data_IF_219803883575
#
_entry.id   IF_219803883575
#
_cell.length_a   1.000
_cell.length_b   1.000
_cell.length_c   1.000
_cell.angle_alpha   90.00
_cell.angle_beta   90.00
_cell.angle_gamma   90.00
#
_symmetry.space_group_name_H-M   'P 1'
#
loop_
_entity.id
_entity.type
_entity.pdbx_description
1 polymer ?
#
# COMPACT_ATOMS: atom_id res chain seq x y z
N UNK A 1 -5.58 -54.21 24.86
CA UNK A 1 -4.25 -54.46 23.95
C UNK A 1 -4.31 -54.37 22.60
N UNK A 2 -5.71 -54.69 22.10
CA UNK A 2 -5.98 -54.96 20.69
C UNK A 2 -6.40 -53.78 19.91
N UNK A 3 -6.97 -52.66 20.58
CA UNK A 3 -7.58 -51.64 19.93
C UNK A 3 -6.53 -50.31 19.73
N UNK A 4 -5.08 -50.54 20.51
CA UNK A 4 -3.92 -49.68 19.50
C UNK A 4 -3.39 -50.42 18.93
N UNK A 5 -3.19 -51.45 18.81
CA UNK A 5 -2.42 -52.42 17.43
C UNK A 5 -3.15 -52.25 16.25
N UNK A 6 -4.66 -51.96 16.40
CA UNK A 6 -5.39 -51.54 15.21
C UNK A 6 -5.27 -50.03 14.56
N UNK A 7 -5.19 -49.00 15.22
CA UNK A 7 -5.09 -47.61 15.37
C UNK A 7 -3.27 -47.85 14.89
N UNK A 8 -2.21 -48.38 15.03
CA UNK A 8 -0.89 -47.88 14.80
C UNK A 8 -0.72 -49.05 13.49
N UNK A 9 -1.58 -50.24 12.79
CA UNK A 9 -1.71 -50.57 11.39
C UNK A 9 -2.23 -49.52 10.61
N UNK A 10 -3.70 -48.68 10.72
CA UNK A 10 -3.93 -48.11 9.56
C UNK A 10 -2.84 -47.02 9.68
N UNK A 11 -1.97 -46.33 10.86
CA UNK A 11 -1.71 -45.13 10.57
C UNK A 11 0.46 -45.89 9.67
N UNK A 12 0.45 -46.86 9.69
CA UNK A 12 1.66 -47.82 8.98
C UNK A 12 0.98 -48.16 7.59
N UNK A 13 -0.20 -48.34 7.26
CA UNK A 13 -0.57 -48.17 6.06
C UNK A 13 -0.88 -47.29 5.29
N UNK A 14 -1.28 -46.07 5.90
CA UNK A 14 -0.93 -44.90 5.16
C UNK A 14 -0.04 -44.09 5.10
N UNK A 15 1.48 -44.45 6.13
CA UNK A 15 2.29 -44.03 5.70
C UNK A 15 3.10 -44.53 4.69
N UNK A 16 2.65 -46.05 4.54
CA UNK A 16 3.03 -47.09 3.29
C UNK A 16 2.39 -46.47 2.00
N UNK A 17 1.56 -46.14 1.48
CA UNK A 17 0.67 -45.64 0.56
C UNK A 17 1.36 -44.26 0.17
N UNK A 18 1.63 -43.50 1.46
CA UNK A 18 2.17 -42.06 1.50
C UNK A 18 3.45 -41.96 0.62
N UNK A 19 4.83 -43.23 1.08
CA UNK A 19 5.21 -43.59 0.74
C UNK A 19 6.03 -44.06 -0.51
N UNK A 20 4.85 -44.89 -0.88
CA UNK A 20 4.28 -45.50 -2.39
C UNK A 20 4.17 -44.34 -3.35
N UNK A 21 3.35 -43.51 -3.07
CA UNK A 21 3.25 -42.16 -3.77
C UNK A 21 4.14 -41.62 -3.91
N UNK A 22 5.02 -41.12 -3.09
CA UNK A 22 6.14 -40.48 -2.96
C UNK A 22 7.33 -41.36 -4.12
N UNK A 23 7.15 -42.59 -4.03
CA UNK A 23 8.26 -43.13 -4.59
C UNK A 23 7.88 -43.80 -6.08
N UNK A 24 6.35 -43.63 -6.35
CA UNK A 24 6.13 -43.48 -7.90
C UNK A 24 5.93 -42.04 -8.36
N UNK A 25 5.54 -41.22 -7.38
CA UNK A 25 6.24 -39.46 -8.20
C UNK A 25 7.23 -39.18 -8.55
N UNK A 26 8.51 -40.16 -7.65
CA UNK A 26 9.81 -40.02 -7.73
C UNK A 26 10.66 -40.70 -8.92
N UNK A 27 9.82 -41.71 -9.28
CA UNK A 27 10.63 -43.06 -10.29
C UNK A 27 9.32 -42.16 -11.52
N UNK A 28 8.53 -41.09 -11.42
CA UNK A 28 7.85 -40.64 -12.91
C UNK A 28 8.38 -39.62 -13.47
N UNK A 29 9.15 -38.77 -12.55
CA UNK A 29 9.50 -37.78 -13.06
C UNK A 29 10.66 -37.61 -13.33
N UNK A 30 10.97 -38.24 -14.98
CA UNK A 30 13.14 -37.85 -15.33
C UNK A 30 12.57 -36.95 -16.38
N UNK A 31 11.75 -36.25 -16.61
CA UNK A 31 11.82 -35.17 -16.96
C UNK A 31 10.88 -33.81 -17.11
N UNK A 32 10.97 -32.56 -16.77
CA UNK A 32 10.16 -31.43 -16.93
C UNK A 32 8.92 -31.83 -17.76
N UNK A 33 9.03 -32.38 -18.90
CA UNK A 33 7.70 -32.74 -19.26
C UNK A 33 6.67 -33.56 -19.05
N UNK A 34 7.20 -34.68 -17.66
CA UNK A 34 6.41 -35.26 -17.29
C UNK A 34 5.81 -34.75 -16.10
N UNK A 35 6.00 -33.36 -15.46
CA UNK A 35 5.11 -32.45 -14.70
C UNK A 35 3.86 -32.56 -14.87
N UNK A 36 2.57 -32.75 -14.17
CA UNK A 36 1.38 -32.17 -14.59
C UNK A 36 1.50 -30.77 -15.36
N UNK A 37 -0.22 -31.17 -15.58
CA UNK A 37 -0.48 -29.36 -16.57
C UNK A 37 -0.25 -28.26 -15.10
N UNK A 38 -1.24 -28.63 -14.06
CA UNK A 38 -0.98 -28.16 -12.49
C UNK A 38 0.11 -27.41 -12.04
N UNK A 39 1.08 -27.71 -12.81
CA UNK A 39 2.62 -27.86 -11.77
C UNK A 39 2.79 -26.75 -12.70
N UNK A 40 2.98 -26.49 -13.90
CA UNK A 40 2.82 -25.40 -15.09
C UNK A 40 1.87 -24.39 -15.11
N UNK A 41 1.12 -24.42 -14.11
CA UNK A 41 -0.05 -23.20 -14.35
C UNK A 41 0.79 -22.25 -12.77
N UNK A 42 0.97 -23.50 -11.58
CA UNK A 42 2.04 -22.56 -10.69
C UNK A 42 3.07 -21.94 -11.04
N UNK A 43 3.89 -22.94 -11.99
CA UNK A 43 5.21 -22.04 -12.10
C UNK A 43 5.14 -20.83 -13.13
N UNK A 44 3.86 -20.74 -14.23
CA UNK A 44 3.11 -19.88 -14.67
C UNK A 44 2.43 -18.25 -13.94
N UNK A 45 1.95 -18.54 -12.35
CA UNK A 45 2.11 -17.68 -11.51
C UNK A 45 2.87 -16.49 -11.31
N UNK A 46 3.98 -17.43 -11.54
CA UNK A 46 5.45 -16.55 -11.22
C UNK A 46 6.09 -15.37 -12.13
N UNK A 47 5.66 -16.07 -13.16
CA UNK A 47 6.19 -15.34 -14.27
C UNK A 47 5.21 -14.26 -14.99
N UNK A 48 6.00 -13.35 -16.24
CA UNK A 48 5.49 -12.76 -16.88
C UNK A 48 4.80 -13.17 -18.58
N UNK A 49 3.59 -12.96 -18.74
CA UNK A 49 2.82 -13.73 -19.76
C UNK A 49 3.45 -13.70 -21.21
N UNK A 50 3.98 -13.04 -21.72
CA UNK A 50 4.85 -12.71 -22.74
C UNK A 50 6.39 -13.73 -22.71
N UNK A 51 7.49 -13.82 -21.21
CA UNK A 51 8.34 -14.31 -21.01
C UNK A 51 7.59 -16.24 -21.37
N UNK A 52 6.03 -16.48 -20.63
CA UNK A 52 5.85 -18.13 -20.85
C UNK A 52 5.29 -18.18 -22.43
N UNK A 53 4.68 -17.04 -22.92
CA UNK A 53 4.65 -17.39 -24.37
C UNK A 53 5.98 -17.66 -25.19
N UNK A 54 6.84 -16.65 -24.90
CA UNK A 54 7.99 -16.85 -25.56
C UNK A 54 8.96 -17.83 -25.44
N UNK A 55 8.74 -18.39 -24.11
CA UNK A 55 9.50 -19.78 -24.00
C UNK A 55 8.86 -21.29 -24.34
N UNK A 56 7.38 -21.12 -24.14
CA UNK A 56 6.67 -22.21 -24.40
C UNK A 56 5.60 -22.75 -25.63
N UNK A 57 6.20 -21.25 -26.69
CA UNK A 57 5.18 -21.55 -27.66
C UNK A 57 5.97 -22.26 -29.12
N UNK A 58 7.08 -22.22 -28.55
CA UNK A 58 7.83 -23.35 -29.98
C UNK A 58 8.29 -24.39 -29.62
N UNK A 59 7.91 -25.05 -28.34
CA UNK A 59 7.62 -26.40 -27.48
C UNK A 59 7.21 -27.34 -28.03
N UNK A 60 6.18 -28.44 -27.78
CA UNK A 60 5.83 -29.72 -28.00
C UNK A 60 4.28 -29.01 -28.43
N UNK A 61 3.67 -30.05 -28.91
CA UNK A 61 2.05 -29.78 -28.88
C UNK A 61 1.84 -29.93 -27.29
N UNK A 62 2.06 -30.68 -26.36
CA UNK A 62 1.47 -30.21 -25.11
C UNK A 62 1.47 -28.89 -23.89
N UNK A 63 2.91 -28.23 -25.17
CA UNK A 63 2.81 -26.86 -23.95
C UNK A 63 2.01 -25.85 -25.53
N UNK A 64 1.79 -26.46 -26.34
CA UNK A 64 0.78 -25.67 -27.37
C UNK A 64 -0.87 -25.47 -26.56
N UNK A 65 -0.66 -26.69 -26.54
CA UNK A 65 -2.20 -26.98 -25.74
C UNK A 65 -2.66 -26.12 -24.30
N UNK A 66 -1.30 -26.07 -23.58
CA UNK A 66 -1.46 -25.39 -21.98
C UNK A 66 -0.77 -24.14 -22.08
N UNK A 67 -0.67 -23.32 -23.46
CA UNK A 67 -0.98 -22.20 -23.96
C UNK A 67 -2.33 -21.73 -24.18
N UNK A 68 -3.03 -22.41 -24.94
CA UNK A 68 -4.22 -21.96 -25.76
C UNK A 68 -5.29 -22.78 -24.84
N UNK A 69 -5.04 -22.68 -23.87
CA UNK A 69 -6.37 -23.58 -22.50
C UNK A 69 -7.07 -21.66 -22.12
N UNK A 70 -8.20 -22.05 -21.86
CA UNK A 70 -8.92 -20.83 -21.47
C UNK A 70 -8.66 -20.71 -19.80
N UNK A 71 -8.21 -21.47 -19.00
CA UNK A 71 -7.91 -21.74 -17.91
C UNK A 71 -6.47 -20.97 -17.66
N UNK A 72 -5.68 -20.51 -18.79
CA UNK A 72 -4.80 -19.94 -18.40
C UNK A 72 -4.86 -18.34 -18.56
N UNK A 73 -4.59 -17.63 -17.48
CA UNK A 73 -4.67 -16.36 -17.39
C UNK A 73 -3.27 -15.65 -17.32
N UNK A 74 -3.41 -14.49 -17.79
CA UNK A 74 -1.54 -13.27 -18.13
C UNK A 74 -1.70 -12.48 -17.18
N UNK A 75 -0.40 -12.39 -16.36
CA UNK A 75 0.08 -11.33 -15.62
C UNK A 75 1.44 -10.40 -16.85
N UNK A 76 1.05 -9.44 -17.05
CA UNK A 76 1.60 -8.41 -18.09
C UNK A 76 2.28 -7.01 -17.78
N UNK A 77 3.98 -7.38 -18.07
CA UNK A 77 4.56 -6.24 -17.74
C UNK A 77 5.51 -5.90 -18.39
N UNK A 78 4.75 -4.48 -19.15
CA UNK A 78 5.10 -3.35 -19.79
C UNK A 78 6.23 -2.42 -19.19
N UNK A 79 7.47 -2.73 -19.56
CA UNK A 79 8.76 -1.73 -19.65
C UNK A 79 9.86 -1.28 -20.14
N UNK A 80 10.35 -0.27 -20.01
CA UNK A 80 11.50 0.06 -21.23
C UNK A 80 12.32 -0.78 -22.41
N UNK A 81 12.26 -1.86 -22.12
CA UNK A 81 13.29 -2.52 -22.98
C UNK A 81 11.67 -3.17 -24.02
N UNK A 82 10.66 -3.13 -23.33
CA UNK A 82 9.29 -3.46 -24.48
C UNK A 82 9.72 -2.24 -25.59
N UNK A 83 9.68 -1.34 -25.49
CA UNK A 83 9.70 -0.19 -26.71
C UNK A 83 11.20 -0.76 -27.52
N UNK A 84 11.86 -1.34 -27.76
CA UNK A 84 12.73 -1.97 -28.71
C UNK A 84 11.97 -2.24 -29.72
N UNK A 85 12.19 -1.96 -31.11
CA UNK A 85 11.55 -1.93 -32.30
C UNK A 85 10.83 -3.10 -32.46
N UNK A 86 11.89 -4.15 -32.78
CA UNK A 86 12.31 -5.79 -32.77
C UNK A 86 11.14 -6.34 -31.81
N UNK A 87 11.46 -5.84 -30.23
CA UNK A 87 10.76 -6.27 -29.22
C UNK A 87 9.46 -5.85 -29.43
N UNK A 88 8.99 -5.14 -29.56
CA UNK A 88 7.75 -3.89 -29.72
C UNK A 88 6.81 -4.84 -30.78
N UNK A 89 7.23 -5.17 -31.76
CA UNK A 89 6.30 -5.76 -33.23
C UNK A 89 5.93 -7.23 -32.45
N UNK A 90 6.74 -7.89 -31.77
CA UNK A 90 6.17 -9.24 -31.38
C UNK A 90 5.40 -9.28 -30.28
N UNK A 91 5.88 -8.57 -29.36
CA UNK A 91 4.68 -7.91 -27.64
C UNK A 91 3.64 -7.81 -28.35
N UNK A 92 3.44 -6.71 -29.38
CA UNK A 92 2.33 -6.44 -30.12
C UNK A 92 1.34 -7.41 -30.59
N UNK A 93 1.89 -8.09 -30.83
CA UNK A 93 0.57 -9.28 -31.56
C UNK A 93 0.71 -10.06 -30.58
N UNK A 94 1.72 -10.36 -29.87
CA UNK A 94 1.13 -11.84 -28.57
C UNK A 94 0.23 -10.95 -27.86
N UNK A 95 0.15 -9.33 -27.40
CA UNK A 95 -0.81 -8.84 -26.53
C UNK A 95 -2.67 -9.09 -27.35
N UNK A 96 -2.29 -8.31 -28.66
CA UNK A 96 -3.53 -8.33 -29.50
C UNK A 96 -4.28 -9.56 -29.59
N UNK A 97 -3.45 -10.47 -29.71
CA UNK A 97 -4.28 -12.30 -29.57
C UNK A 97 -4.57 -12.51 -27.97
N UNK A 98 -3.90 -11.96 -27.25
CA UNK A 98 -4.28 -12.56 -25.60
C UNK A 98 -5.14 -11.36 -24.53
N UNK A 99 -5.68 -10.44 -24.99
CA UNK A 99 -6.00 -9.46 -24.66
C UNK A 99 -6.93 -10.04 -23.72
N UNK A 100 -7.96 -10.78 -23.65
CA UNK A 100 -9.38 -11.81 -23.46
C UNK A 100 -8.82 -12.46 -22.32
N UNK A 101 -7.22 -12.86 -22.16
CA UNK A 101 -6.60 -13.52 -21.11
C UNK A 101 -5.86 -12.92 -20.06
N UNK A 102 -5.57 -11.36 -20.73
CA UNK A 102 -4.29 -10.39 -19.35
C UNK A 102 -5.62 -10.41 -18.38
N UNK A 103 -5.77 -10.82 -17.46
CA UNK A 103 -6.01 -10.40 -15.85
C UNK A 103 -5.18 -9.41 -15.28
N UNK A 104 -3.98 -9.00 -14.66
CA UNK A 104 -3.28 -8.04 -14.40
C UNK A 104 -2.04 -7.49 -15.48
N UNK A 105 -2.41 -6.41 -15.46
CA UNK A 105 -1.29 -5.65 -16.05
C UNK A 105 -0.60 -4.37 -15.53
N UNK A 106 0.37 -4.17 -15.72
CA UNK A 106 2.07 -3.48 -15.09
C UNK A 106 2.40 -2.15 -16.42
N UNK A 107 2.07 -1.46 -16.34
CA UNK A 107 2.82 -0.66 -17.54
C UNK A 107 3.47 0.33 -16.80
N UNK A 108 5.30 0.53 -17.10
CA UNK A 108 5.56 1.44 -16.48
C UNK A 108 6.43 2.04 -17.77
N UNK A 109 5.80 3.70 -17.77
CA UNK A 109 5.81 4.35 -19.23
C UNK A 109 7.50 5.28 -18.90
N UNK A 110 8.48 5.30 -19.59
CA UNK A 110 9.63 6.04 -19.63
C UNK A 110 9.28 7.74 -19.57
N UNK A 111 9.67 8.39 -19.14
CA UNK A 111 9.00 10.02 -19.66
C UNK A 111 9.80 10.68 -21.13
N UNK A 112 10.91 9.74 -21.44
CA UNK A 112 11.49 10.22 -23.16
C UNK A 112 10.27 9.31 -24.02
N UNK A 113 9.67 8.66 -24.12
CA UNK A 113 9.20 7.82 -24.92
C UNK A 113 8.00 6.90 -24.22
N UNK A 114 6.36 7.87 -24.35
CA UNK A 114 5.27 7.91 -23.80
C UNK A 114 4.52 7.42 -25.70
N UNK A 115 5.33 6.19 -26.04
CA UNK A 115 4.50 5.50 -27.28
C UNK A 115 3.66 4.69 -27.13
N UNK A 116 3.55 4.20 -26.01
CA UNK A 116 2.59 3.22 -25.63
C UNK A 116 1.10 2.79 -25.83
N UNK A 117 0.62 4.22 -25.57
CA UNK A 117 -1.01 3.93 -25.73
C UNK A 117 -0.67 4.95 -27.51
N UNK A 118 0.08 4.80 -28.21
CA UNK A 118 -0.07 5.07 -29.58
C UNK A 118 -0.47 3.61 -30.32
N UNK A 119 0.16 2.47 -29.74
CA UNK A 119 -0.25 1.41 -30.54
C UNK A 119 -0.79 0.18 -29.52
N UNK A 120 -0.96 0.43 -28.49
CA UNK A 120 -2.33 -0.47 -27.71
C UNK A 120 -3.44 -0.03 -27.03
N UNK A 121 -4.58 -0.11 -26.56
CA UNK A 121 -5.47 0.56 -26.00
C UNK A 121 -6.44 0.10 -25.10
N UNK A 122 -6.13 -0.10 -24.10
CA UNK A 122 -6.81 -0.04 -22.72
C UNK A 122 -8.55 -0.18 -22.92
N UNK A 123 -9.17 -1.17 -23.25
CA UNK A 123 -11.14 -1.15 -23.32
C UNK A 123 -11.59 -2.66 -23.26
N UNK A 124 -12.10 -2.73 -23.57
CA UNK A 124 -13.45 -3.82 -23.25
C UNK A 124 -12.94 -5.24 -23.71
N UNK A 125 -11.98 -5.33 -24.70
CA UNK A 125 -10.96 -6.50 -25.31
C UNK A 125 -10.48 -7.17 -23.91
N UNK A 126 -9.92 -6.28 -22.83
CA UNK A 126 -9.70 -6.50 -21.65
C UNK A 126 -10.31 -7.34 -20.80
N UNK A 127 -11.26 -8.07 -21.28
CA UNK A 127 -12.76 -9.17 -20.43
C UNK A 127 -12.31 -9.48 -19.03
N UNK A 128 -11.21 -9.85 -18.71
CA UNK A 128 -10.86 -10.50 -17.86
C UNK A 128 -9.90 -9.81 -16.91
N UNK A 129 -9.46 -8.73 -17.05
CA UNK A 129 -8.68 -7.24 -16.67
C UNK A 129 -9.41 -6.94 -15.29
N UNK A 130 -8.62 -7.41 -14.03
CA UNK A 130 -8.80 -7.24 -12.79
C UNK A 130 -7.93 -6.33 -11.89
N UNK A 131 -6.59 -6.34 -12.31
CA UNK A 131 -5.91 -5.73 -12.11
C UNK A 131 -4.64 -4.39 -12.48
N UNK A 132 -4.70 -3.13 -12.41
CA UNK A 132 -4.02 -2.66 -13.75
C UNK A 132 -3.32 -1.65 -12.66
N UNK A 133 -1.83 -1.16 -12.90
CA UNK A 133 -1.37 -0.45 -12.48
C UNK A 133 -0.21 0.23 -13.48
N UNK A 134 -0.28 1.42 -13.66
CA UNK A 134 0.27 2.39 -15.06
C UNK A 134 1.05 3.18 -13.39
N UNK A 135 2.59 3.46 -14.24
CA UNK A 135 3.31 4.27 -13.52
C UNK A 135 3.61 4.89 -14.68
N UNK A 136 4.49 6.57 -14.02
CA UNK A 136 4.57 8.01 -14.84
C UNK A 136 3.52 8.13 -16.03
N UNK A 137 2.32 8.00 -15.99
CA UNK A 137 1.37 8.69 -17.26
C UNK A 137 1.50 10.07 -17.37
N UNK A 138 1.36 10.59 -18.24
CA UNK A 138 1.05 11.94 -18.69
C UNK A 138 0.09 12.34 -17.97
N UNK A 139 -0.21 13.31 -17.23
CA UNK A 139 -1.90 14.28 -16.98
C UNK A 139 -2.89 13.96 -18.19
N UNK A 140 -2.22 14.62 -19.06
CA UNK A 140 -3.30 14.99 -20.25
C UNK A 140 -3.94 13.30 -21.11
N UNK A 141 -3.25 12.49 -20.99
CA UNK A 141 -3.89 10.96 -20.90
C UNK A 141 -4.52 10.37 -20.26
N UNK A 142 -4.13 10.61 -18.86
CA UNK A 142 -5.14 10.00 -17.91
C UNK A 142 -6.53 9.89 -17.95
N UNK A 143 -7.32 11.22 -18.24
CA UNK A 143 -8.57 11.68 -18.83
C UNK A 143 -9.20 10.31 -19.65
N UNK A 144 -8.28 10.32 -20.90
CA UNK A 144 -8.45 9.35 -21.83
C UNK A 144 -8.74 7.59 -21.43
N UNK A 145 -7.63 7.82 -20.49
CA UNK A 145 -7.59 6.26 -19.79
C UNK A 145 -8.79 5.80 -19.22
N UNK A 146 -8.98 6.45 -18.26
CA UNK A 146 -10.11 6.58 -17.12
C UNK A 146 -11.49 6.06 -17.74
N UNK A 147 -12.01 7.17 -18.56
CA UNK A 147 -13.36 7.10 -19.87
C UNK A 147 -13.11 5.69 -19.78
N UNK A 148 -11.67 4.78 -20.68
CA UNK A 148 -12.04 3.71 -21.21
C UNK A 148 -12.05 2.48 -20.07
N UNK A 149 -11.70 2.98 -19.00
CA UNK A 149 -11.49 1.84 -17.91
C UNK A 149 -13.38 1.58 -17.38
N UNK A 150 -13.66 2.62 -17.43
CA UNK A 150 -15.51 1.98 -17.45
C UNK A 150 -15.62 1.30 -17.98
N UNK A 151 -15.13 1.28 -19.23
CA UNK A 151 -15.65 -0.01 -19.67
C UNK A 151 -15.42 -1.65 -19.57
N UNK A 152 -14.06 -1.42 -18.08
CA UNK A 152 -13.59 -2.67 -18.26
C UNK A 152 -14.71 -3.60 -16.70
N UNK A 153 -15.18 -4.88 -17.55
CA UNK A 153 -16.51 -5.30 -16.40
C UNK A 153 -15.86 -6.12 -15.11
N UNK A 154 -14.81 -6.08 -15.55
CA UNK A 154 -14.04 -7.04 -13.94
C UNK A 154 -12.82 -6.06 -12.89
N UNK A 155 -12.68 -4.76 -13.94
CA UNK A 155 -11.56 -3.87 -13.05
C UNK A 155 -11.86 -3.17 -11.40
N UNK A 156 -10.94 -4.30 -10.36
CA UNK A 156 -11.41 -4.19 -9.18
C UNK A 156 -10.47 -3.56 -8.46
N UNK A 157 -8.95 -3.60 -8.81
CA UNK A 157 -8.03 -3.11 -8.64
C UNK A 157 -7.04 -1.58 -9.93
N UNK A 158 -7.05 -0.68 -8.89
CA UNK A 158 -6.44 0.12 -10.35
C UNK A 158 -5.56 1.07 -9.00
N UNK A 159 -3.82 1.00 -9.84
CA UNK A 159 -3.38 2.11 -9.31
C UNK A 159 -2.09 2.65 -10.40
N UNK A 160 -2.03 4.01 -10.12
CA UNK A 160 -1.76 5.04 -11.23
C UNK A 160 -0.91 6.07 -10.14
N UNK A 161 0.58 6.10 -11.07
CA UNK A 161 1.09 7.37 -11.05
C UNK A 161 1.32 8.47 -11.74
N UNK A 162 1.42 9.55 -11.37
CA UNK A 162 1.49 10.21 -13.00
C UNK A 162 3.59 10.74 -12.97
N UNK A 163 3.32 10.97 -14.02
CA UNK A 163 4.92 12.03 -14.39
C UNK A 163 4.88 13.42 -14.18
N UNK A 164 4.08 13.99 -14.63
CA UNK A 164 4.06 15.55 -14.03
C UNK A 164 2.83 15.85 -13.01
N UNK A 165 2.59 17.45 -13.01
CA UNK A 165 1.99 18.30 -12.10
C UNK A 165 0.84 18.00 -12.84
N UNK A 166 -0.58 17.77 -12.43
CA UNK A 166 -1.83 17.88 -12.47
C UNK A 166 -2.49 19.20 -11.83
N UNK A 167 -3.44 19.92 -12.30
CA UNK A 167 -3.43 21.32 -12.48
C UNK A 167 -5.25 21.47 -11.87
N UNK A 168 -5.49 20.15 -12.07
CA UNK A 168 -7.38 20.24 -11.54
C UNK A 168 -7.67 18.60 -11.58
N UNK A 169 -7.61 18.30 -10.37
CA UNK A 169 -8.00 16.93 -9.86
C UNK A 169 -9.65 16.57 -9.92
N UNK A 170 -10.21 17.36 -10.01
CA UNK A 170 -12.01 17.00 -9.47
C UNK A 170 -12.01 16.10 -10.85
N UNK A 171 -12.30 16.17 -12.23
CA UNK A 171 -12.26 15.24 -13.08
C UNK A 171 -11.56 13.99 -13.16
N UNK A 172 -10.74 13.96 -12.47
CA UNK A 172 -10.19 12.69 -12.11
C UNK A 172 -10.97 12.13 -11.31
N UNK A 173 -11.15 12.50 -10.26
CA UNK A 173 -11.39 11.69 -9.05
C UNK A 173 -13.13 11.18 -9.69
N UNK A 174 -13.92 12.30 -10.07
CA UNK A 174 -14.92 11.92 -10.60
C UNK A 174 -15.49 10.86 -11.94
N UNK A 175 -14.49 10.22 -12.27
CA UNK A 175 -14.24 9.37 -13.38
C UNK A 175 -13.76 8.37 -12.81
N UNK A 176 -12.94 8.32 -11.77
CA UNK A 176 -12.78 7.68 -11.00
C UNK A 176 -13.99 6.48 -10.02
N UNK A 177 -14.80 7.78 -9.24
CA UNK A 177 -15.42 7.27 -8.45
C UNK A 177 -16.58 6.56 -9.42
N UNK A 178 -17.15 6.87 -10.57
CA UNK A 178 -17.61 6.20 -10.97
C UNK A 178 -17.60 4.62 -12.09
N UNK A 179 -16.25 4.23 -11.82
CA UNK A 179 -15.84 2.97 -11.97
C UNK A 179 -16.63 1.85 -11.21
N UNK A 180 -17.55 1.11 -12.30
CA UNK A 180 -18.40 -0.23 -11.31
C UNK A 180 -17.64 -0.65 -10.70
N UNK A 181 -16.94 -1.26 -10.60
CA UNK A 181 -16.34 -2.78 -10.05
C UNK A 181 -14.85 -2.27 -9.28
N UNK A 182 -14.90 -0.72 -9.39
CA UNK A 182 -13.15 -0.81 -8.72
C UNK A 182 -13.82 -0.53 -7.17
N UNK A 183 -12.88 -1.52 -6.34
CA UNK A 183 -13.31 -1.83 -4.91
C UNK A 183 -11.81 -1.23 -4.42
N UNK A 184 -10.22 -1.18 -4.90
CA UNK A 184 -8.55 -0.96 -4.73
C UNK A 184 -8.45 0.22 -5.49
N UNK A 185 -8.30 0.99 -4.74
CA UNK A 185 -7.69 2.45 -5.59
C UNK A 185 -6.53 2.84 -4.70
N UNK A 186 -5.56 3.36 -5.46
CA UNK A 186 -4.12 4.32 -5.25
C UNK A 186 -3.66 4.81 -6.32
N UNK A 187 -3.60 6.25 -5.96
CA UNK A 187 -3.65 7.20 -6.22
C UNK A 187 -1.82 8.29 -5.78
N UNK A 188 -1.04 8.38 -6.50
CA UNK A 188 0.16 9.00 -6.46
C UNK A 188 0.46 10.32 -7.47
N UNK A 189 -0.26 11.27 -7.34
CA UNK A 189 -0.36 12.81 -7.65
C UNK A 189 0.80 13.82 -8.08
N UNK A 190 1.90 13.94 -8.44
CA UNK A 190 2.52 15.54 -8.38
C UNK A 190 1.67 16.37 -8.38
N UNK A 191 1.83 17.35 -7.49
CA UNK A 191 0.75 18.87 -7.56
C UNK A 191 1.66 20.11 -7.51
N UNK A 192 1.44 21.13 -7.56
CA UNK A 192 2.15 22.35 -7.33
C UNK A 192 0.84 23.17 -6.69
N UNK A 193 1.05 22.81 -5.43
CA UNK A 193 -0.03 23.73 -4.56
C UNK A 193 -1.83 24.78 -4.62
N UNK A 194 -2.00 23.94 -5.92
CA UNK A 194 -3.62 24.07 -5.89
C UNK A 194 -4.56 23.20 -4.76
N UNK A 195 -5.23 23.59 -4.67
CA UNK A 195 -6.35 23.62 -3.73
C UNK A 195 -7.54 22.77 -4.66
N UNK A 196 -8.25 21.68 -4.12
CA UNK A 196 -9.15 21.40 -5.35
C UNK A 196 -10.26 21.59 -4.87
N UNK A 197 -11.57 21.09 -5.49
CA UNK A 197 -13.42 21.30 -4.63
C UNK A 197 -14.05 20.52 -5.51
N UNK A 198 -14.28 19.46 -4.97
CA UNK A 198 -15.34 18.29 -5.02
C UNK A 198 -16.44 18.83 -3.93
N UNK A 199 -17.83 18.66 -5.34
CA UNK A 199 -18.61 18.96 -3.96
C UNK A 199 -19.04 17.62 -3.05
N UNK A 200 -20.06 18.01 -2.47
CA UNK A 200 -20.33 16.07 -1.55
C UNK A 200 -20.81 15.65 -2.61
N UNK A 201 -20.78 13.98 -2.29
CA UNK A 201 -21.32 13.29 -3.68
C UNK A 201 -23.03 13.01 -2.83
N UNK A 202 -23.95 12.93 -3.98
CA UNK A 202 -25.06 12.41 -4.08
C UNK A 202 -25.17 10.81 -4.18
N UNK A 203 -26.26 10.27 -3.70
CA UNK A 203 -26.56 9.02 -3.11
C UNK A 203 -26.20 8.06 -4.58
N UNK A 204 -26.00 8.82 -6.18
CA UNK A 204 -26.07 7.77 -7.51
C UNK A 204 -24.53 7.98 -7.67
N UNK A 205 -23.52 8.89 -7.21
CA UNK A 205 -22.47 9.15 -7.37
C UNK A 205 -21.51 8.29 -6.75
N UNK A 206 -22.13 7.42 -5.14
CA UNK A 206 -21.19 7.15 -4.34
C UNK A 206 -20.31 5.72 -4.86
N UNK A 207 -19.38 5.46 -4.76
CA UNK A 207 -18.23 3.92 -5.57
C UNK A 207 -18.67 3.23 -4.10
N UNK A 208 -18.15 2.06 -5.22
CA UNK A 208 -17.57 0.87 -4.61
C UNK A 208 -16.63 0.25 -3.88
N UNK A 209 -15.54 1.82 -3.79
CA UNK A 209 -14.70 1.84 -3.61
C UNK A 209 -14.36 1.26 -1.93
N UNK A 210 -13.70 0.12 -1.68
CA UNK A 210 -13.32 -0.61 -0.22
C UNK A 210 -12.06 0.19 0.79
N UNK A 211 -10.90 0.53 -0.14
CA UNK A 211 -9.93 0.99 0.08
C UNK A 211 -9.42 1.82 -0.84
N UNK A 212 -8.80 2.96 -0.17
CA UNK A 212 -8.30 4.16 -0.77
C UNK A 212 -6.76 4.51 -0.18
N UNK A 213 -5.32 4.59 -1.02
CA UNK A 213 -5.03 5.23 -1.00
C UNK A 213 -4.11 6.54 -1.68
N UNK A 214 -4.59 7.86 -1.09
CA UNK A 214 -3.93 8.92 -1.69
C UNK A 214 -2.49 9.28 -1.19
N UNK A 215 -1.95 9.32 -2.11
CA UNK A 215 -0.24 10.19 -2.74
C UNK A 215 -0.23 11.87 -2.80
N UNK A 216 -1.10 12.34 -2.51
CA UNK A 216 -0.29 14.07 -3.00
C UNK A 216 -1.21 14.52 -1.73
N UNK A 217 -0.58 15.70 -1.48
CA UNK A 217 -1.47 17.02 -0.72
C UNK A 217 -2.33 16.95 -0.92
N UNK A 218 -3.20 17.06 -0.10
CA UNK A 218 -4.82 17.35 0.58
C UNK A 218 -4.91 18.11 1.74
N UNK A 219 -5.96 18.85 1.61
CA UNK A 219 -6.55 19.47 2.95
C UNK A 219 -7.86 18.97 3.63
N UNK A 220 -8.04 18.85 4.85
CA UNK A 220 -8.57 18.04 5.47
C UNK A 220 -10.08 18.29 4.77
N UNK A 221 -10.82 19.04 4.31
CA UNK A 221 -12.10 19.37 3.69
C UNK A 221 -11.99 18.87 2.27
N UNK A 222 -10.84 18.80 1.60
CA UNK A 222 -11.08 17.82 0.28
C UNK A 222 -10.59 16.39 0.75
N UNK A 223 -10.07 15.93 1.65
CA UNK A 223 -10.62 14.72 2.05
C UNK A 223 -11.96 13.81 2.56
N UNK A 224 -12.49 14.73 3.31
CA UNK A 224 -13.76 14.89 3.48
C UNK A 224 -14.69 14.78 2.07
N UNK A 225 -14.56 16.25 1.25
CA UNK A 225 -15.30 15.02 0.15
C UNK A 225 -15.05 14.32 -0.49
N UNK A 226 -13.56 13.93 -0.36
CA UNK A 226 -13.59 12.27 -1.37
C UNK A 226 -13.82 11.57 -0.53
N UNK A 227 -14.14 11.11 0.56
CA UNK A 227 -14.76 9.96 1.53
C UNK A 227 -16.34 10.34 1.39
N UNK A 228 -16.66 11.51 1.00
CA UNK A 228 -18.49 11.25 0.51
C UNK A 228 -18.79 10.72 -0.40
N UNK A 229 -17.76 10.08 -1.52
CA UNK A 229 -18.15 9.23 -2.41
C UNK A 229 -17.90 7.83 -2.10
N UNK A 230 -17.28 7.87 -1.07
CA UNK A 230 -16.67 6.51 -0.84
C UNK A 230 -17.61 5.71 0.70
N UNK A 231 -19.01 5.60 0.99
CA UNK A 231 -19.61 5.10 2.19
C UNK A 231 -19.04 3.79 2.62
N UNK A 232 -18.16 2.44 1.34
CA UNK A 232 -17.93 1.67 1.75
C UNK A 232 -16.61 1.62 2.04
N UNK A 233 -16.21 2.43 2.02
CA UNK A 233 -14.49 2.61 2.89
C UNK A 233 -14.70 1.96 3.65
N UNK A 234 -13.05 1.06 3.84
CA UNK A 234 -12.82 -0.03 4.49
C UNK A 234 -11.27 0.29 5.37
N UNK A 235 -10.65 1.09 4.43
CA UNK A 235 -9.37 1.29 4.83
C UNK A 235 -8.71 2.67 3.90
N UNK A 236 -8.29 3.79 4.70
CA UNK A 236 -7.97 4.79 4.01
C UNK A 236 -6.85 5.25 4.54
N UNK A 237 -5.82 5.22 3.40
CA UNK A 237 -4.26 5.84 3.31
C UNK A 237 -3.89 7.23 2.86
N UNK A 238 -3.28 7.70 4.15
CA UNK A 238 -3.33 9.40 3.26
C UNK A 238 -1.67 9.84 3.59
N UNK A 239 -0.86 9.69 2.43
CA UNK A 239 0.67 9.71 2.46
C UNK A 239 1.51 10.73 3.01
N UNK A 240 0.73 12.05 2.11
CA UNK A 240 1.25 13.19 2.06
C UNK A 240 0.59 14.40 2.93
N UNK A 241 1.49 15.69 2.78
CA UNK A 241 1.14 16.39 3.75
C UNK A 241 -0.40 16.89 3.66
N UNK A 242 -1.09 16.96 4.96
CA UNK A 242 -2.70 17.26 5.13
C UNK A 242 -2.33 18.79 5.40
N UNK A 243 -2.91 19.87 4.58
CA UNK A 243 -2.87 21.07 4.77
C UNK A 243 -3.71 21.37 5.65
N UNK A 244 -3.26 22.80 6.44
CA UNK A 244 -4.55 23.49 7.07
C UNK A 244 -5.61 23.91 6.79
N UNK A 245 -6.71 23.66 7.51
CA UNK A 245 -8.02 23.83 7.10
C UNK A 245 -8.86 25.19 8.06
N UNK A 246 -9.07 26.00 7.56
CA UNK A 246 -9.23 27.14 8.68
C UNK A 246 -10.80 26.64 8.86
N UNK A 247 -11.63 26.01 8.52
CA UNK A 247 -13.23 25.48 7.60
C UNK A 247 -13.87 24.25 8.18
N UNK A 248 -12.96 23.44 8.79
CA UNK A 248 -13.25 22.03 9.40
C UNK A 248 -14.38 21.69 10.11
N UNK A 249 -14.96 22.93 10.92
CA UNK A 249 -15.48 22.97 11.92
C UNK A 249 -17.16 23.01 10.97
N UNK A 250 -16.83 23.80 10.42
CA UNK A 250 -18.56 24.08 9.58
C UNK A 250 -19.14 22.61 8.81
N UNK A 251 -18.49 21.68 8.40
CA UNK A 251 -18.42 20.45 7.46
C UNK A 251 -19.29 19.63 8.30
N UNK A 252 -20.43 19.02 7.72
CA UNK A 252 -21.13 18.21 8.86
C UNK A 252 -20.24 17.07 8.98
N UNK A 253 -20.95 16.31 9.74
CA UNK A 253 -20.31 14.80 9.99
C UNK A 253 -20.58 13.43 8.66
N UNK A 254 -19.79 13.07 8.05
CA UNK A 254 -19.66 11.82 7.53
C UNK A 254 -19.44 10.71 8.23
N UNK A 255 -20.55 9.95 7.86
CA UNK A 255 -20.54 8.53 9.01
C UNK A 255 -19.57 7.74 8.53
N UNK A 256 -18.29 7.60 8.26
CA UNK A 256 -18.01 6.00 7.42
C UNK A 256 -18.05 4.54 8.22
N UNK A 257 -19.13 3.96 8.46
CA UNK A 257 -19.24 3.20 9.50
C UNK A 257 -18.59 2.05 8.94
N UNK A 258 -17.75 1.56 8.06
CA UNK A 258 -17.49 0.77 7.35
C UNK A 258 -16.20 0.78 7.85
N UNK A 259 -15.30 1.56 8.41
CA UNK A 259 -13.82 2.00 8.40
C UNK A 259 -13.10 1.46 9.51
N UNK A 260 -12.12 0.60 9.09
CA UNK A 260 -11.56 -0.06 10.16
C UNK A 260 -10.34 0.13 9.99
N UNK A 261 -9.31 0.83 9.11
CA UNK A 261 -8.09 1.21 9.55
C UNK A 261 -7.97 2.62 9.00
N UNK A 262 -7.28 3.47 9.33
CA UNK A 262 -6.99 4.85 8.97
C UNK A 262 -5.41 4.57 9.28
N UNK A 263 -4.81 5.08 8.03
CA UNK A 263 -3.24 5.62 7.93
C UNK A 263 -3.13 7.27 7.36
N UNK A 264 -2.57 8.08 8.54
CA UNK A 264 -2.53 9.32 7.83
C UNK A 264 -1.04 10.05 8.43
N UNK A 265 -0.40 10.40 7.68
CA UNK A 265 0.72 11.68 7.01
C UNK A 265 0.38 13.28 7.62
N UNK A 266 0.54 13.33 8.66
CA UNK A 266 0.25 15.29 9.58
C UNK A 266 1.27 15.37 8.99
N UNK A 267 1.27 16.37 8.72
CA UNK A 267 1.86 17.96 8.09
C UNK A 267 1.25 19.06 8.89
N UNK A 268 1.71 20.41 9.94
CA UNK A 268 1.49 21.22 10.33
C UNK A 268 -0.20 21.38 10.26
N UNK A 269 -0.94 20.20 10.76
CA UNK A 269 -1.96 19.78 10.99
C UNK A 269 -2.13 20.43 12.81
N UNK A 270 -3.10 21.10 13.04
CA UNK A 270 -3.43 21.42 14.78
C UNK A 270 -4.13 20.05 15.30
N UNK A 271 -3.56 19.30 16.54
CA UNK A 271 -4.51 18.28 17.25
C UNK A 271 -5.65 17.94 16.98
N UNK A 272 -6.24 19.66 17.95
CA UNK A 272 -7.94 20.08 17.82
C UNK A 272 -8.41 19.97 16.32
N UNK A 273 -8.05 20.37 15.25
CA UNK A 273 -8.43 19.54 14.10
C UNK A 273 -8.55 18.19 13.39
N UNK A 274 -7.43 17.44 13.74
CA UNK A 274 -7.27 16.15 13.99
C UNK A 274 -8.02 15.57 14.40
N UNK A 275 -8.51 15.72 15.87
CA UNK A 275 -9.58 15.19 16.74
C UNK A 275 -10.90 15.65 16.75
N UNK A 276 -11.00 16.79 15.76
CA UNK A 276 -12.71 17.45 15.31
C UNK A 276 -12.82 16.15 14.02
N UNK A 277 -11.50 15.92 13.18
CA UNK A 277 -11.93 15.25 12.23
C UNK A 277 -12.20 13.73 12.01
N UNK A 278 -10.84 13.15 12.98
CA UNK A 278 -11.42 11.68 13.76
C UNK A 278 -12.90 11.33 14.27
N UNK A 279 -13.46 12.29 15.02
CA UNK A 279 -14.71 12.01 15.89
C UNK A 279 -15.71 12.41 15.04
N UNK A 280 -15.64 13.11 13.58
CA UNK A 280 -16.67 13.33 12.54
C UNK A 280 -16.55 11.77 11.75
N UNK A 281 -15.67 10.93 11.35
CA UNK A 281 -15.44 9.98 10.40
C UNK A 281 -15.50 8.53 10.88
N UNK A 282 -14.77 8.01 12.38
CA UNK A 282 -14.20 7.19 12.55
C UNK A 282 -15.19 6.54 13.87
N UNK A 283 -15.98 5.57 13.39
CA UNK A 283 -16.88 5.46 14.80
C UNK A 283 -16.54 3.62 15.15
N UNK A 284 -16.44 3.01 13.94
CA UNK A 284 -15.78 1.31 14.54
C UNK A 284 -13.72 0.92 14.07
N UNK A 285 -12.98 2.55 14.07
CA UNK A 285 -12.04 2.26 13.62
C UNK A 285 -10.93 1.29 14.82
N UNK A 286 -10.67 0.30 14.04
CA UNK A 286 -9.31 -0.87 14.75
C UNK A 286 -7.78 -0.75 14.73
N UNK A 287 -7.64 0.15 13.38
CA UNK A 287 -6.22 0.54 13.62
C UNK A 287 -6.33 1.91 13.13
N UNK A 288 -5.47 2.79 13.69
CA UNK A 288 -4.84 3.66 13.69
C UNK A 288 -3.24 3.90 13.36
N UNK A 289 -2.52 4.64 12.33
CA UNK A 289 -1.35 4.60 12.46
C UNK A 289 -1.68 6.03 12.11
N UNK A 290 -0.70 7.07 12.80
CA UNK A 290 0.00 8.74 12.63
C UNK A 290 1.31 8.63 12.26
N UNK A 291 1.64 9.42 11.55
CA UNK A 291 2.79 9.67 11.37
C UNK A 291 2.70 10.93 11.24
N UNK A 292 3.84 11.81 11.93
CA UNK A 292 3.81 13.42 12.34
C UNK A 292 5.75 14.16 12.00
N UNK A 293 5.18 15.24 12.16
CA UNK A 293 6.83 15.56 12.23
C UNK A 293 6.91 16.90 13.62
N UNK A 294 8.31 17.32 13.22
CA UNK A 294 8.79 18.49 14.43
C UNK A 294 7.81 19.41 14.67
N UNK A 295 7.06 19.69 13.77
CA UNK A 295 5.82 21.08 14.11
C UNK A 295 4.74 20.53 14.39
N UNK A 296 4.28 19.50 14.46
CA UNK A 296 3.08 18.71 15.36
C UNK A 296 3.30 18.11 16.67
N UNK A 297 4.57 18.79 17.45
CA UNK A 297 4.27 17.83 18.50
C UNK A 297 3.53 17.92 19.38
N UNK A 298 2.44 18.43 19.18
CA UNK A 298 1.07 18.54 20.06
C UNK A 298 0.62 16.94 19.92
N UNK A 299 1.16 16.42 19.25
CA UNK A 299 0.64 14.56 18.78
C UNK A 299 1.33 13.88 19.93
N UNK A 300 2.57 14.41 20.17
CA UNK A 300 3.33 13.64 21.16
C UNK A 300 2.54 13.76 22.99
N UNK A 301 1.49 14.76 23.09
CA UNK A 301 1.04 14.63 24.47
C UNK A 301 0.04 13.59 24.33
N UNK A 302 0.49 12.39 25.60
CA UNK A 302 0.29 11.20 25.64
C UNK A 302 -1.42 11.27 26.26
N UNK A 303 -1.64 12.57 27.31
CA UNK A 303 -2.68 12.56 27.97
C UNK A 303 -4.27 12.62 26.44
N UNK A 304 -3.95 13.83 26.06
CA UNK A 304 -4.79 14.36 24.75
C UNK A 304 -5.02 12.86 23.81
N UNK A 305 -3.96 12.16 23.51
CA UNK A 305 -4.33 11.34 22.38
C UNK A 305 -5.23 9.92 23.71
N UNK A 306 -4.48 9.75 24.21
CA UNK A 306 -5.42 8.69 25.35
C UNK A 306 -6.78 9.50 25.67
N UNK A 307 -7.05 10.42 25.47
CA UNK A 307 -8.54 11.11 25.96
C UNK A 307 -9.30 11.03 24.77
N UNK A 308 -8.49 11.07 23.43
CA UNK A 308 -9.46 10.86 22.59
C UNK A 308 -9.85 9.79 22.14
N UNK A 309 -8.86 8.54 22.25
CA UNK A 309 -9.23 7.43 21.90
C UNK A 309 -9.86 6.85 23.16
N UNK A 310 -10.38 7.09 24.13
CA UNK A 310 -11.31 6.88 25.15
C UNK A 310 -12.51 7.18 24.27
N UNK A 311 -12.41 8.70 24.10
CA UNK A 311 -13.36 9.13 23.95
C UNK A 311 -14.29 8.37 22.51
N UNK A 312 -13.25 8.74 21.88
CA UNK A 312 -13.99 8.39 20.06
C UNK A 312 -13.72 7.41 19.55
N UNK A 313 -12.43 6.84 19.92
CA UNK A 313 -12.29 5.39 19.60
C UNK A 313 -12.07 4.20 20.48
N UNK A 314 -13.65 3.78 20.67
CA UNK A 314 -13.54 2.43 21.70
C UNK A 314 -13.68 1.15 20.88
N UNK A 315 -12.98 1.15 19.85
CA UNK A 315 -13.26 -0.16 18.97
C UNK A 315 -11.22 -0.36 18.63
N UNK A 316 -10.62 0.73 18.98
CA UNK A 316 -9.38 0.24 18.60
C UNK A 316 -8.32 -0.58 19.18
N UNK A 317 -8.03 -1.29 18.24
CA UNK A 317 -7.06 -3.03 18.78
C UNK A 317 -5.79 -2.46 18.35
N UNK A 318 -5.23 -1.64 17.70
CA UNK A 318 -4.04 -1.01 17.10
C UNK A 318 -3.56 0.73 17.02
N UNK A 319 -3.19 0.59 17.81
CA UNK A 319 -2.45 2.39 17.36
C UNK A 319 -0.97 2.24 16.79
N UNK A 320 -0.67 3.02 15.88
CA UNK A 320 1.06 2.94 15.89
C UNK A 320 0.71 4.91 15.94
N UNK A 321 2.23 5.39 16.34
CA UNK A 321 2.73 6.96 16.01
C UNK A 321 4.23 6.83 15.59
N UNK A 322 4.14 7.76 14.35
CA UNK A 322 5.59 7.49 14.33
C UNK A 322 5.60 8.96 14.63
N UNK A 323 7.20 9.78 14.89
CA UNK A 323 7.17 10.66 14.80
C UNK A 323 8.57 10.96 14.06
N UNK A 324 8.94 12.40 12.96
CA UNK A 324 9.94 12.24 12.16
C UNK A 324 10.29 13.61 12.65
N UNK A 325 11.57 13.83 13.50
CA UNK A 325 11.97 15.27 13.65
C UNK A 325 13.89 15.13 12.70
N UNK A 326 13.70 16.12 12.20
CA UNK A 326 15.42 16.33 11.45
C UNK A 326 15.48 17.70 12.15
N UNK A 327 17.09 17.65 12.65
CA UNK A 327 17.87 18.60 13.02
C UNK A 327 17.89 19.50 12.30
N UNK A 328 17.54 20.90 12.19
CA UNK A 328 17.07 21.74 10.80
C UNK A 328 18.69 22.29 11.66
N UNK A 329 19.50 23.10 10.43
CA UNK A 329 20.47 24.38 11.16
C UNK A 329 20.38 25.27 12.13
N UNK A 330 18.89 25.52 11.48
CA UNK A 330 18.96 26.61 12.43
C UNK A 330 18.32 26.30 13.95
N UNK A 331 17.97 25.32 13.94
CA UNK A 331 17.64 24.48 15.62
C UNK A 331 18.53 23.74 15.99
N UNK A 332 20.00 24.11 17.06
CA UNK A 332 21.10 23.58 17.16
C UNK A 332 20.21 22.02 18.11
N UNK A 333 19.27 22.25 18.65
CA UNK A 333 18.98 20.70 19.66
C UNK A 333 17.35 20.38 19.16
N UNK A 334 17.14 19.24 19.03
CA UNK A 334 15.80 18.69 19.18
C UNK A 334 15.22 19.06 20.07
N UNK A 335 13.43 19.52 19.37
CA UNK A 335 12.41 19.79 19.83
C UNK A 335 11.79 18.91 20.94
N UNK A 336 12.30 17.77 20.46
CA UNK A 336 11.41 16.67 21.21
C UNK A 336 13.05 15.93 21.93
N UNK A 337 12.66 15.96 23.72
CA UNK A 337 13.70 16.49 24.44
C UNK A 337 13.52 15.35 25.48
N UNK A 338 12.91 14.04 24.95
CA UNK A 338 12.68 12.91 25.76
C UNK A 338 11.79 13.09 26.79
N UNK A 339 11.92 14.27 27.80
CA UNK A 339 12.14 14.49 29.39
C UNK A 339 10.61 14.35 30.28
N UNK A 340 9.89 13.97 28.93
CA UNK A 340 8.47 13.20 29.86
C UNK A 340 8.41 11.94 28.77
N UNK A 341 8.58 10.94 29.20
CA UNK A 341 8.00 9.32 28.97
C UNK A 341 6.05 9.91 28.92
N UNK A 342 5.92 10.36 28.21
CA UNK A 342 4.02 10.77 28.94
C UNK A 342 3.03 9.36 28.16
N UNK A 343 3.72 8.24 27.89
CA UNK A 343 3.05 6.96 27.38
C UNK A 343 3.78 5.94 28.61
N UNK A 344 3.72 6.19 29.94
CA UNK A 344 4.00 5.52 30.78
C UNK A 344 2.62 4.78 32.15
N UNK A 345 1.64 6.20 30.96
CA UNK A 345 -0.40 5.62 32.17
C UNK A 345 -0.41 3.75 31.86
N UNK A 346 -1.05 3.45 32.90
CA UNK A 346 -1.31 2.11 32.90
C UNK A 346 -1.96 1.69 31.35
N UNK A 347 -2.94 2.46 30.70
CA UNK A 347 -3.67 2.55 29.80
C UNK A 347 -2.42 2.28 28.25
N UNK A 348 -1.76 3.08 28.49
CA UNK A 348 -0.69 2.79 27.55
C UNK A 348 0.35 1.07 27.97
N UNK A 349 0.39 1.14 29.11
CA UNK A 349 1.64 -0.24 29.37
C UNK A 349 0.59 -1.33 28.71
N UNK A 350 -0.67 -1.27 29.47
CA UNK A 350 -1.48 -2.42 28.58
C UNK A 350 -1.43 -2.98 27.57
N UNK A 351 -1.86 -1.79 26.56
CA UNK A 351 -1.95 -2.30 25.14
C UNK A 351 -0.90 -2.41 24.32
N UNK A 352 0.46 -1.98 24.97
CA UNK A 352 1.81 -2.27 24.11
C UNK A 352 1.43 -1.54 22.76
N UNK A 353 0.74 -0.26 22.78
CA UNK A 353 0.86 -0.33 21.32
C UNK A 353 2.42 0.55 20.64
N UNK A 354 2.52 0.97 19.63
CA UNK A 354 3.86 1.14 19.03
C UNK A 354 3.67 2.49 19.00
N UNK A 355 5.05 3.18 19.89
CA UNK A 355 5.55 4.52 19.18
C UNK A 355 6.84 4.31 19.02
N UNK A 356 7.31 5.54 17.82
CA UNK A 356 8.31 5.17 17.16
C UNK A 356 8.91 6.71 16.77
N UNK A 357 9.46 7.07 17.89
CA UNK A 357 10.09 8.50 17.89
C UNK A 357 11.38 8.75 16.95
N UNK A 358 11.89 9.05 15.72
CA UNK A 358 12.99 9.06 15.04
C UNK A 358 13.42 10.66 14.66
N UNK A 359 14.25 10.36 15.29
CA UNK A 359 15.36 11.95 15.21
C UNK A 359 16.56 11.76 15.06
N UNK A 360 16.28 12.57 13.81
CA UNK A 360 17.92 12.38 12.79
C UNK A 360 18.51 13.69 13.25
N UNK A 361 19.67 13.88 13.75
CA UNK A 361 20.37 14.84 13.71
C UNK A 361 21.86 14.82 13.06
N UNK A 362 22.14 15.75 12.21
CA UNK A 362 23.35 15.43 11.33
C UNK A 362 24.56 14.07 11.65
N UNK A 363 24.31 13.43 12.87
CA UNK A 363 24.75 11.69 12.90
C UNK A 363 24.38 11.22 13.13
N UNK A 364 23.30 11.05 13.67
CA UNK A 364 22.79 9.82 14.87
C UNK A 364 21.38 9.81 14.28
N UNK A 365 20.80 8.47 14.35
CA UNK A 365 19.53 8.33 14.57
C UNK A 365 19.11 7.84 15.85
N UNK A 366 18.44 8.22 16.33
CA UNK A 366 17.34 8.26 17.64
C UNK A 366 16.12 7.41 17.39
N UNK A 367 15.86 6.43 17.80
CA UNK A 367 15.02 5.78 17.91
C UNK A 367 14.47 5.81 19.45
N UNK A 368 13.26 6.11 19.88
CA UNK A 368 12.10 6.02 20.95
C UNK A 368 11.28 4.79 20.91
N UNK A 369 11.37 3.85 21.72
CA UNK A 369 10.60 2.90 22.11
C UNK A 369 10.18 2.56 23.84
N UNK A 370 8.86 3.39 23.85
CA UNK A 370 8.62 3.37 25.33
C UNK A 370 8.24 1.75 26.00
N UNK A 371 8.24 1.08 24.85
CA UNK A 371 8.03 -0.47 25.69
C UNK A 371 9.60 -1.13 25.25
N UNK A 372 9.95 -0.78 24.67
CA UNK A 372 11.44 -1.81 23.93
C UNK A 372 12.40 -1.66 25.83
N UNK A 373 12.42 -2.89 26.06
CA UNK A 373 14.27 -3.16 26.71
C UNK A 373 14.12 -4.05 25.53
N UNK A 374 15.75 -3.47 24.43
CA UNK A 374 16.42 -4.34 23.78
C UNK A 374 17.37 -3.73 23.87
N UNK A 375 18.82 -4.23 24.26
CA UNK A 375 20.53 -3.62 24.26
C UNK A 375 20.67 -3.89 22.64
N UNK A 376 21.65 -2.80 22.36
CA UNK A 376 22.21 -3.71 21.08
C UNK A 376 23.97 -2.98 21.60
N UNK A 377 24.72 -3.99 22.00
CA UNK A 377 26.00 -3.81 21.86
C UNK A 377 26.44 -3.84 21.05
N UNK A 378 27.34 -2.77 20.38
CA UNK A 378 27.71 -2.56 19.35
C UNK A 378 29.26 -1.54 19.55
N UNK A 379 29.83 -2.48 19.93
CA UNK A 379 31.65 -1.05 20.13
C UNK A 379 32.01 -0.65 19.04
N UNK A 380 31.81 0.33 19.38
CA UNK A 380 33.21 1.37 19.33
C UNK A 380 33.41 3.00 19.63
N UNK A 381 34.11 3.21 20.41
CA UNK A 381 34.21 4.53 21.14
C UNK A 381 34.13 5.75 19.77
N UNK A 382 33.26 7.14 20.60
CA UNK A 382 34.02 8.19 20.42
C UNK A 382 32.55 9.19 21.40
N UNK A 383 33.18 9.49 22.95
CA UNK A 383 32.89 9.98 23.81
C UNK A 383 32.45 11.72 23.09
N UNK A 384 31.10 11.73 23.39
CA UNK A 384 30.31 13.01 23.26
C UNK A 384 29.88 13.72 24.81
N UNK A 385 30.56 14.39 25.29
CA UNK A 385 29.86 14.59 26.48
C UNK A 385 28.60 16.03 26.55
N UNK A 386 27.66 15.22 26.40
CA UNK A 386 26.53 17.05 26.89
C UNK A 386 25.81 15.55 27.72
N UNK A 387 25.37 15.39 29.17
CA UNK A 387 25.13 15.17 30.41
C UNK A 387 23.57 15.67 29.85
N UNK A 388 22.62 14.56 29.53
CA UNK A 388 21.18 14.80 29.78
C UNK A 388 20.76 13.40 30.89
N UNK A 389 20.43 14.09 32.29
CA UNK A 389 20.21 13.12 33.20
C UNK A 389 19.08 12.63 33.12
N UNK A 390 18.61 11.50 32.45
CA UNK A 390 17.23 10.71 32.49
C UNK A 390 17.28 9.43 32.98
N UNK A 391 17.30 9.31 34.32
CA UNK A 391 17.09 8.86 34.92
C UNK A 391 15.31 8.36 35.33
N UNK A 392 14.76 7.85 34.32
CA UNK A 392 13.00 7.46 34.25
C UNK A 392 12.71 6.83 33.05
N UNK A 393 12.78 5.66 32.90
CA UNK A 393 11.72 5.08 31.93
C UNK A 393 12.27 4.80 30.16
N UNK A 394 13.12 5.43 29.66
CA UNK A 394 13.04 5.27 28.21
C UNK A 394 14.63 5.34 27.90
N UNK A 395 14.74 4.36 27.52
CA UNK A 395 15.93 4.13 26.50
C UNK A 395 16.21 4.41 25.28
N UNK A 396 17.03 4.87 24.54
CA UNK A 396 17.20 5.96 23.11
C UNK A 396 17.93 4.35 22.51
N UNK A 397 17.59 3.71 21.25
CA UNK A 397 18.27 3.36 20.31
C UNK A 397 18.58 3.27 19.37
N UNK A 398 20.02 3.96 19.07
CA UNK A 398 20.89 4.51 18.44
C UNK A 398 21.22 3.36 17.02
N UNK A 399 20.48 4.10 15.91
CA UNK A 399 21.28 3.69 14.65
C UNK A 399 22.07 4.18 13.68
N UNK A 400 23.22 3.71 13.13
CA UNK A 400 24.37 4.15 12.31
C UNK A 400 22.97 4.12 10.74
N UNK A 401 23.23 5.32 10.01
CA UNK A 401 23.05 4.70 8.44
C UNK A 401 23.51 5.86 7.53
N UNK A 402 23.83 5.38 6.65
CA UNK A 402 24.24 6.37 5.37
C UNK A 402 22.79 6.34 4.66
N UNK A 403 22.60 7.70 4.24
CA UNK A 403 21.49 7.82 3.70
C UNK A 403 21.90 7.45 2.67
N UNK A 404 20.93 6.95 1.80
CA UNK A 404 20.12 7.19 0.12
C UNK A 404 18.91 6.50 0.08
N UNK A 405 18.56 5.17 0.55
CA UNK A 405 18.07 4.16 0.07
C UNK A 405 16.52 3.53 0.86
N UNK A 406 15.79 4.12 1.16
CA UNK A 406 14.91 3.78 2.66
C UNK A 406 13.28 4.26 2.43
N UNK A 407 12.90 4.30 0.71
CA UNK A 407 11.76 4.07 0.45
C UNK A 407 11.06 3.38 0.00
N UNK A 408 11.81 1.69 -0.43
CA UNK A 408 11.07 0.72 -0.93
C UNK A 408 10.94 -0.51 -0.40
N UNK A 409 11.29 -0.21 1.10
CA UNK A 409 10.78 -1.90 1.95
C UNK A 409 9.73 -1.64 3.22
N UNK A 410 8.66 -0.84 2.88
CA UNK A 410 7.34 -0.86 3.39
C UNK A 410 5.97 -1.26 2.63
N UNK A 411 6.12 -2.20 1.88
CA UNK A 411 4.91 -2.43 1.75
C UNK A 411 4.46 -3.91 1.60
N UNK A 412 3.95 -4.42 2.65
CA UNK A 412 3.07 -5.48 2.67
C UNK A 412 1.66 -5.49 3.32
#
# INVERSE_FOLDING_TARGET
MDQIKRKLSVNQSSKEEMKKLRNEFDRSITCIENLSMEFFYEIFDYLDGYAIHKAFSKLNHRFQQLLNSPSLLFKIQIHHLTYKKGYRNNYKQFLRINMHKIFSMRVCLSIQNDTFFLWFTINSSLSCLESLRIYDIESIRLISLLINLASLPRLFSLSIKTSNTYENLNDIYRLIFILPTLKWCRFIFHRKNSSFSLPLATNKQQSAIEYLSIHHRCTLNEVYSIISYTPKLRHLYLCHKLEIDSNIRTILPITLSNLTNLSIHIHHVKFDEFEIFIRKICSKLKILRVNTRSQDIAFLNAYRLEKLILQSLPQLEEFYLRYYERADSVYKYPIYNGGSNQFISPFWIERQWIFEAEINSESFIYLVHPYRKRCYENTQDKICNSSLDLSKSTRLTLRYTDSDDIEELMTV
#
